data_IF_764274072791
#
_entry.id   IF_764274072791
#
_cell.length_a   1.000
_cell.length_b   1.000
_cell.length_c   1.000
_cell.angle_alpha   90.00
_cell.angle_beta   90.00
_cell.angle_gamma   90.00
#
_symmetry.space_group_name_H-M   'P 1'
#
loop_
_entity.id
_entity.type
_entity.pdbx_description
1 polymer ?
#
# COMPACT_ATOMS: atom_id res chain seq x y z
N UNK A 1 -16.12 -22.19 22.51
CA UNK A 1 -14.81 -22.13 22.89
C UNK A 1 -14.74 -20.92 24.41
N UNK A 2 -14.02 -21.33 25.21
CA UNK A 2 -13.36 -20.14 26.24
C UNK A 2 -12.73 -19.09 25.41
N UNK A 3 -12.85 -17.88 26.13
CA UNK A 3 -12.19 -16.71 25.81
C UNK A 3 -10.33 -16.81 25.99
N UNK A 4 -10.05 -16.73 25.15
CA UNK A 4 -8.57 -16.78 24.98
C UNK A 4 -8.28 -15.63 26.28
N UNK A 5 -7.09 -15.99 27.07
CA UNK A 5 -6.56 -15.23 27.85
C UNK A 5 -6.02 -13.71 27.55
N UNK A 6 -5.66 -14.01 26.47
CA UNK A 6 -4.60 -12.70 25.51
C UNK A 6 -5.60 -12.12 25.11
N UNK A 7 -6.33 -12.69 24.84
CA UNK A 7 -7.58 -11.54 23.86
C UNK A 7 -8.10 -10.92 25.30
N UNK A 8 -8.51 -11.44 26.40
CA UNK A 8 -8.88 -10.93 27.31
C UNK A 8 -8.18 -9.85 28.02
N UNK A 9 -6.89 -10.29 28.16
CA UNK A 9 -5.60 -8.87 28.72
C UNK A 9 -5.59 -8.22 27.90
N UNK A 10 -5.79 -8.02 26.61
CA UNK A 10 -5.59 -7.13 25.07
C UNK A 10 -6.86 -6.67 25.40
N UNK A 11 -8.42 -6.51 25.34
CA UNK A 11 -9.47 -6.40 26.12
C UNK A 11 -9.30 -5.44 27.01
N UNK A 12 -8.71 -5.77 27.98
CA UNK A 12 -8.35 -4.45 28.72
C UNK A 12 -8.01 -3.66 28.76
N UNK A 13 -7.22 -4.17 28.14
CA UNK A 13 -6.10 -2.32 27.43
C UNK A 13 -6.26 -1.61 26.58
N UNK A 14 -7.72 -1.80 25.65
CA UNK A 14 -8.08 -1.47 24.60
C UNK A 14 -8.85 -0.28 25.31
N UNK A 15 -8.56 0.80 25.25
CA UNK A 15 -8.64 2.33 25.59
C UNK A 15 -8.32 2.97 24.04
N UNK A 16 -9.20 2.40 23.10
CA UNK A 16 -8.92 2.83 21.24
C UNK A 16 -10.69 2.46 21.16
N UNK A 17 -10.90 3.30 20.79
CA UNK A 17 -12.33 4.09 20.04
C UNK A 17 -12.31 3.94 19.01
N UNK A 18 -12.65 3.20 17.90
CA UNK A 18 -12.73 3.52 16.30
C UNK A 18 -14.42 4.35 15.76
N UNK A 19 -14.24 4.19 14.93
CA UNK A 19 -15.41 5.01 14.09
C UNK A 19 -16.02 6.19 15.48
N UNK A 20 -16.02 6.84 16.21
CA UNK A 20 -16.72 7.50 16.82
C UNK A 20 -17.46 8.80 16.16
N UNK A 21 -16.83 8.89 15.29
CA UNK A 21 -17.87 9.97 14.35
C UNK A 21 -18.66 9.32 13.20
N UNK A 22 -18.54 7.67 13.47
CA UNK A 22 -20.06 7.11 12.61
C UNK A 22 -18.86 6.84 11.18
N UNK A 23 -20.36 6.80 10.03
CA UNK A 23 -19.76 6.11 8.50
C UNK A 23 -19.17 6.59 8.18
N UNK A 24 -18.90 8.00 8.31
CA UNK A 24 -18.11 9.06 7.23
C UNK A 24 -19.52 9.80 6.32
N UNK A 25 -18.82 10.43 5.63
CA UNK A 25 -20.09 11.15 4.69
C UNK A 25 -20.73 10.37 3.74
N UNK A 26 -22.39 9.89 3.61
CA UNK A 26 -22.88 9.55 2.74
C UNK A 26 -22.21 9.76 0.82
N UNK A 27 -22.46 10.35 0.54
CA UNK A 27 -21.65 10.87 -0.66
C UNK A 27 -20.42 10.61 -0.66
N UNK A 28 -19.20 10.63 -0.09
CA UNK A 28 -18.07 9.61 0.23
C UNK A 28 -18.06 8.02 0.03
N UNK A 29 -18.84 7.70 0.76
CA UNK A 29 -18.90 5.97 0.93
C UNK A 29 -19.21 5.63 -0.65
N UNK A 30 -20.24 6.42 -0.83
CA UNK A 30 -21.00 6.04 -2.54
C UNK A 30 -20.02 5.92 -3.50
N UNK A 31 -19.08 7.23 -3.70
CA UNK A 31 -17.86 7.06 -4.26
C UNK A 31 -16.65 6.24 -4.27
N UNK A 32 -16.34 6.15 -2.78
CA UNK A 32 -15.50 4.93 -2.70
C UNK A 32 -16.01 3.50 -2.97
N UNK A 33 -17.35 2.85 -3.15
CA UNK A 33 -18.07 1.71 -3.63
C UNK A 33 -18.10 1.50 -4.59
N UNK A 34 -18.26 2.75 -5.61
CA UNK A 34 -18.20 2.34 -6.97
C UNK A 34 -17.09 2.37 -7.53
N UNK A 35 -15.86 3.17 -6.63
CA UNK A 35 -14.38 3.43 -7.32
C UNK A 35 -13.82 1.90 -7.00
N UNK A 36 -14.62 1.43 -5.95
CA UNK A 36 -14.13 -0.35 -5.54
C UNK A 36 -14.21 -1.11 -6.48
N UNK A 37 -15.02 -1.22 -7.49
CA UNK A 37 -15.62 -2.33 -8.38
C UNK A 37 -14.67 -1.68 -9.53
N UNK A 38 -13.23 -0.41 -9.34
CA UNK A 38 -12.30 -0.72 -10.25
C UNK A 38 -11.15 -1.20 -10.13
N UNK A 39 -10.91 -0.59 -8.85
CA UNK A 39 -9.97 -1.42 -7.64
C UNK A 39 -9.73 -2.47 -7.10
N UNK A 40 -10.58 -3.71 -7.43
CA UNK A 40 -11.07 -4.87 -7.32
C UNK A 40 -10.50 -5.19 -8.49
N UNK A 41 -10.37 -4.99 -9.62
CA UNK A 41 -10.46 -5.31 -11.07
C UNK A 41 -8.20 -5.57 -11.27
N UNK A 42 -7.63 -5.80 -11.44
CA UNK A 42 -6.36 -5.96 -11.62
C UNK A 42 -6.10 -5.12 -12.66
N UNK A 43 -6.87 -5.85 -13.68
CA UNK A 43 -6.57 -5.32 -15.41
C UNK A 43 -6.63 -3.62 -14.91
N UNK A 44 -7.90 -2.99 -14.69
CA UNK A 44 -8.13 -2.06 -14.33
C UNK A 44 -7.55 -1.02 -13.42
N UNK A 45 -7.24 -1.59 -12.06
CA UNK A 45 -6.55 -0.91 -11.45
C UNK A 45 -5.42 -0.54 -11.41
N UNK A 46 -4.60 -1.55 -12.17
CA UNK A 46 -3.06 -1.26 -12.22
C UNK A 46 -2.78 -0.27 -13.34
N UNK A 47 -3.89 0.08 -14.17
CA UNK A 47 -4.16 1.04 -15.53
C UNK A 47 -4.40 2.63 -14.74
N UNK A 48 -4.36 2.62 -13.40
CA UNK A 48 -5.06 3.73 -12.76
C UNK A 48 -3.88 4.52 -11.99
N UNK A 49 -2.40 3.74 -12.22
CA UNK A 49 -1.10 4.66 -12.02
C UNK A 49 0.07 4.39 -13.13
N UNK A 50 0.25 5.60 -13.80
CA UNK A 50 1.10 5.23 -14.78
C UNK A 50 2.96 5.11 -14.17
N UNK A 51 2.86 4.71 -15.08
CA UNK A 51 4.79 4.04 -15.06
C UNK A 51 5.50 5.12 -14.39
N UNK A 52 5.37 6.60 -15.00
CA UNK A 52 6.47 7.96 -14.57
C UNK A 52 5.77 8.22 -13.59
N UNK A 53 4.92 7.67 -12.65
CA UNK A 53 3.97 8.75 -11.64
C UNK A 53 5.17 9.23 -10.95
N UNK A 54 5.23 10.81 -10.63
CA UNK A 54 6.20 11.44 -10.26
C UNK A 54 6.10 11.08 -8.44
N UNK A 55 8.03 10.50 -8.16
CA UNK A 55 7.84 10.24 -6.84
C UNK A 55 9.16 11.45 -6.03
N UNK A 56 9.62 12.30 -5.65
CA UNK A 56 10.28 13.22 -5.09
C UNK A 56 10.98 12.35 -3.86
N UNK A 57 12.69 12.35 -4.12
CA UNK A 57 13.34 12.23 -2.64
C UNK A 57 13.65 13.23 -2.41
N UNK A 58 13.12 13.62 -1.12
CA UNK A 58 13.42 14.93 -0.15
C UNK A 58 14.86 14.57 0.69
N UNK A 59 15.53 13.56 0.71
CA UNK A 59 16.67 13.30 1.47
C UNK A 59 17.53 12.20 1.14
N UNK A 60 18.58 12.21 1.18
CA UNK A 60 19.69 10.95 1.33
C UNK A 60 20.88 10.80 2.20
N UNK A 61 20.79 9.93 3.18
CA UNK A 61 21.69 9.80 3.83
C UNK A 61 22.85 9.09 4.20
N UNK A 62 23.75 8.12 3.70
CA UNK A 62 24.62 7.29 3.62
C UNK A 62 25.57 7.07 5.15
N UNK A 63 25.64 5.75 5.26
CA UNK A 63 25.60 5.10 6.21
C UNK A 63 27.04 4.35 5.66
N UNK A 64 27.78 3.78 6.78
CA UNK A 64 28.89 2.52 6.26
C UNK A 64 28.75 1.57 5.34
N UNK A 65 27.77 1.18 5.61
CA UNK A 65 27.13 -0.40 4.70
C UNK A 65 26.13 -0.03 4.78
N UNK A 66 25.33 0.78 4.10
CA UNK A 66 24.05 1.51 3.91
C UNK A 66 23.81 3.06 3.68
N UNK A 67 22.61 2.84 2.72
CA UNK A 67 22.32 4.21 2.27
C UNK A 67 20.21 4.81 2.69
N UNK A 68 20.13 5.09 3.26
CA UNK A 68 18.43 5.46 3.92
C UNK A 68 18.35 6.56 2.76
N UNK A 69 17.15 6.25 2.18
CA UNK A 69 16.50 7.86 1.53
C UNK A 69 15.31 7.92 2.04
N UNK A 70 15.44 9.39 1.75
CA UNK A 70 13.33 9.42 1.80
C UNK A 70 12.99 10.05 1.29
N UNK A 71 11.78 10.14 0.70
CA UNK A 71 10.75 10.43 -0.23
C UNK A 71 9.34 10.51 -0.13
N UNK A 72 8.66 11.20 -0.88
CA UNK A 72 7.54 11.59 -0.92
C UNK A 72 6.65 11.58 -2.31
N UNK A 73 5.05 11.39 -2.24
CA UNK A 73 4.47 11.26 -3.70
C UNK A 73 2.91 11.76 -3.35
N UNK A 74 2.37 12.19 -4.19
CA UNK A 74 0.87 12.58 -3.54
C UNK A 74 0.08 10.84 -3.83
N UNK A 75 -0.82 10.84 -3.16
CA UNK A 75 -1.46 9.29 -3.31
C UNK A 75 -2.19 9.61 -4.74
N UNK A 76 -2.61 8.66 -5.51
CA UNK A 76 -3.15 8.69 -6.16
C UNK A 76 -4.73 8.37 -6.17
N UNK A 77 -4.89 8.11 -5.00
CA UNK A 77 -6.54 8.13 -4.68
C UNK A 77 -6.96 9.20 -4.43
N UNK A 78 -6.28 10.09 -4.14
CA UNK A 78 -6.84 11.78 -3.93
C UNK A 78 -7.06 12.37 -5.32
N UNK A 79 -5.85 11.85 -6.59
CA UNK A 79 -6.51 12.43 -7.77
C UNK A 79 -7.97 11.53 -8.73
N UNK A 80 -7.91 10.42 -8.03
CA UNK A 80 -9.19 9.60 -8.85
C UNK A 80 -10.27 9.64 -7.60
N UNK A 81 -10.14 10.28 -6.57
CA UNK A 81 -11.61 10.48 -5.69
C UNK A 81 -10.88 11.80 -4.94
N UNK A 82 -10.94 13.03 -5.66
CA UNK A 82 -10.79 14.28 -4.94
C UNK A 82 -12.04 14.96 -4.08
N UNK A 83 -11.37 15.20 -2.37
CA UNK A 83 -12.13 15.34 -1.44
C UNK A 83 -12.02 14.26 -0.67
N UNK A 84 -12.06 13.18 -1.13
CA UNK A 84 -12.24 11.83 -0.03
C UNK A 84 -10.99 11.33 0.90
N UNK A 85 -9.82 11.75 0.55
CA UNK A 85 -8.21 11.91 1.50
C UNK A 85 -8.74 12.99 2.17
N UNK A 86 -7.97 12.91 3.65
CA UNK A 86 -8.05 14.20 4.16
C UNK A 86 -6.71 14.33 3.89
N UNK A 87 -6.62 15.61 4.04
CA UNK A 87 -5.28 16.44 3.69
C UNK A 87 -4.26 16.49 3.55
N UNK A 88 -4.40 16.05 5.29
CA UNK A 88 -2.82 15.46 6.03
C UNK A 88 -2.19 14.12 6.08
N UNK A 89 -3.26 13.13 4.60
CA UNK A 89 -2.82 11.71 4.53
C UNK A 89 -3.03 12.00 3.04
N UNK A 90 -2.90 13.07 2.11
CA UNK A 90 -2.71 13.40 0.86
C UNK A 90 -1.67 12.94 0.09
N UNK A 91 -0.38 13.75 1.33
CA UNK A 91 0.69 13.02 0.54
C UNK A 91 1.19 11.55 1.42
N UNK A 92 2.00 10.81 0.46
CA UNK A 92 1.95 9.14 0.72
C UNK A 92 4.02 9.61 1.10
N UNK A 93 4.79 9.13 2.37
CA UNK A 93 5.81 9.24 2.80
C UNK A 93 6.42 7.80 2.85
N UNK A 94 7.59 8.17 2.25
CA UNK A 94 8.34 6.37 2.47
C UNK A 94 9.76 6.45 2.84
N UNK A 95 10.51 5.84 3.49
CA UNK A 95 11.47 5.23 3.62
C UNK A 95 12.53 4.59 3.11
N UNK A 96 13.47 4.72 1.95
CA UNK A 96 13.90 3.38 1.37
C UNK A 96 15.49 3.05 1.89
N UNK A 97 15.49 2.04 2.41
CA UNK A 97 17.05 1.31 2.58
C UNK A 97 17.49 0.76 2.15
N UNK A 98 18.84 0.89 1.29
CA UNK A 98 19.86 0.27 0.41
C UNK A 98 20.93 0.00 1.28
N UNK A 99 21.74 -1.34 0.63
CA UNK A 99 23.10 -1.71 1.18
C UNK A 99 23.68 -0.79 0.17
N UNK A 100 24.81 -0.39 0.29
CA UNK A 100 25.95 0.72 -0.18
C UNK A 100 27.12 -0.71 -1.36
N UNK A 101 26.43 -1.88 -1.05
CA UNK A 101 26.98 -2.71 -2.21
C UNK A 101 25.98 -4.29 -2.48
N UNK A 102 25.62 -4.15 -3.39
CA UNK A 102 24.73 -5.76 -4.05
C UNK A 102 25.99 -6.84 -3.93
N UNK A 103 24.98 -8.27 -3.43
CA UNK A 103 26.02 -9.16 -3.61
C UNK A 103 25.64 -9.77 -5.41
N UNK A 104 24.54 -9.18 -6.03
CA UNK A 104 24.86 -9.25 -7.32
C UNK A 104 24.24 -7.94 -8.56
N UNK A 105 25.29 -7.34 -9.02
CA UNK A 105 24.31 -5.93 -9.50
C UNK A 105 23.69 -6.12 -10.23
N UNK A 106 23.21 -6.97 -10.95
CA UNK A 106 21.85 -7.39 -11.78
C UNK A 106 20.52 -7.67 -10.88
N UNK A 107 20.93 -8.33 -10.18
CA UNK A 107 19.40 -8.29 -8.93
C UNK A 107 19.99 -7.28 -7.94
N UNK A 108 18.79 -6.74 -7.97
CA UNK A 108 18.60 -5.62 -6.56
C UNK A 108 17.40 -5.70 -5.84
N UNK A 109 17.03 -6.89 -4.98
CA UNK A 109 15.83 -6.79 -4.56
C UNK A 109 15.34 -5.46 -3.74
N UNK A 110 14.33 -5.62 -3.80
CA UNK A 110 13.62 -4.28 -2.90
C UNK A 110 12.33 -5.22 -2.53
N UNK A 111 12.06 -5.16 -1.17
CA UNK A 111 10.83 -5.27 -0.37
C UNK A 111 10.05 -4.47 0.24
N UNK A 112 8.45 -4.07 -0.03
CA UNK A 112 8.11 -2.71 0.17
C UNK A 112 7.08 -3.48 2.09
N UNK A 113 7.70 -2.60 3.00
CA UNK A 113 6.73 -3.22 4.49
C UNK A 113 5.51 -2.29 4.09
N UNK A 114 4.63 -2.77 4.79
CA UNK A 114 3.24 -2.36 5.15
C UNK A 114 3.21 -2.29 6.43
N UNK A 115 2.44 -1.10 7.14
CA UNK A 115 2.41 -1.10 8.89
C UNK A 115 0.97 -1.83 9.27
N UNK A 116 1.11 -2.72 10.59
CA UNK A 116 0.10 -3.08 11.03
C UNK A 116 -0.26 -1.88 12.21
N UNK A 117 -1.69 -2.23 12.66
CA UNK A 117 -2.74 -1.53 13.54
C UNK A 117 -1.94 -0.34 14.40
N UNK A 118 -1.29 0.67 14.12
CA UNK A 118 -0.71 1.57 15.61
C UNK A 118 0.78 1.79 14.84
N UNK A 119 1.06 1.37 14.30
CA UNK A 119 2.69 0.90 13.59
C UNK A 119 3.33 2.47 12.91
N UNK A 120 2.93 3.47 13.66
CA UNK A 120 3.23 5.01 13.53
C UNK A 120 5.07 5.38 12.89
N UNK A 121 5.40 5.80 12.27
CA UNK A 121 6.81 6.48 11.65
C UNK A 121 7.02 4.97 10.88
N UNK A 122 8.24 5.19 10.82
CA UNK A 122 9.33 4.04 10.09
C UNK A 122 10.64 3.19 10.99
N UNK A 123 10.61 3.94 12.25
CA UNK A 123 11.47 3.70 13.47
C UNK A 123 11.43 2.08 13.61
N UNK A 124 10.08 1.56 13.85
CA UNK A 124 10.15 0.21 14.14
C UNK A 124 10.28 -1.22 13.43
N UNK A 125 9.87 -0.68 11.84
CA UNK A 125 10.05 -1.47 10.48
C UNK A 125 11.51 -1.29 9.84
N UNK A 126 11.92 0.10 10.43
CA UNK A 126 13.25 0.03 9.94
C UNK A 126 14.27 -0.60 10.65
N UNK A 127 14.37 -0.47 12.11
CA UNK A 127 15.29 -1.15 13.19
C UNK A 127 14.91 -2.58 13.15
N UNK A 128 13.93 -3.30 12.90
CA UNK A 128 13.62 -4.50 13.38
C UNK A 128 13.17 -6.09 12.28
N UNK A 129 13.02 -4.79 10.78
CA UNK A 129 13.01 -5.29 9.88
C UNK A 129 13.88 -5.14 8.78
N UNK A 130 13.79 -4.51 8.38
CA UNK A 130 14.92 -3.40 7.46
C UNK A 130 16.14 -3.24 7.12
N UNK A 131 16.57 -3.60 8.58
CA UNK A 131 18.00 -3.66 8.92
C UNK A 131 18.64 -5.02 9.04
N UNK A 132 17.77 -5.97 9.69
CA UNK A 132 18.35 -7.36 9.67
C UNK A 132 17.99 -7.65 8.32
N UNK A 133 16.90 -7.56 7.31
CA UNK A 133 16.96 -8.38 6.18
C UNK A 133 18.10 -7.43 4.97
N UNK A 134 18.29 -6.32 5.27
CA UNK A 134 19.67 -5.69 4.59
C UNK A 134 20.60 -6.83 5.04
N UNK A 135 20.97 -6.68 5.85
CA UNK A 135 22.51 -7.39 6.98
C UNK A 135 22.28 -8.35 6.59
N UNK A 136 21.27 -9.57 6.55
CA UNK A 136 21.38 -11.28 6.41
C UNK A 136 20.68 -11.42 4.71
N UNK A 137 20.40 -10.99 4.58
CA UNK A 137 20.08 -11.26 2.84
C UNK A 137 20.11 -10.35 1.73
N UNK A 138 20.96 -9.19 1.99
CA UNK A 138 21.22 -7.96 1.25
C UNK A 138 20.26 -7.47 0.17
N UNK A 139 18.81 -7.31 0.62
CA UNK A 139 17.57 -7.00 0.29
C UNK A 139 17.43 -5.69 0.52
N UNK A 140 17.58 -4.65 0.24
CA UNK A 140 16.84 -3.35 0.18
C UNK A 140 15.13 -3.13 0.72
N UNK A 141 14.98 -2.58 1.28
CA UNK A 141 13.21 -2.09 2.63
C UNK A 141 12.92 -0.70 1.70
N UNK A 142 11.60 -0.90 1.75
CA UNK A 142 10.82 0.75 1.51
C UNK A 142 9.81 0.44 2.46
N UNK A 143 9.78 1.40 3.03
CA UNK A 143 8.76 1.43 4.56
C UNK A 143 7.64 2.89 3.80
N UNK A 144 6.77 2.11 3.92
CA UNK A 144 5.43 3.40 3.42
C UNK A 144 5.07 3.52 4.82
N UNK A 145 4.50 4.82 5.21
CA UNK A 145 3.72 5.17 6.50
C UNK A 145 2.12 5.34 5.93
N UNK A 146 1.12 4.33 6.21
CA UNK A 146 0.16 4.14 5.97
C UNK A 146 -0.75 5.74 5.92
N UNK A 147 -1.50 5.86 5.31
CA UNK A 147 -2.54 6.75 5.70
C UNK A 147 -2.92 7.12 7.31
N UNK A 148 -3.29 7.77 7.77
CA UNK A 148 -4.13 8.40 9.37
C UNK A 148 -2.79 7.66 10.18
N UNK A 149 -1.52 7.69 9.67
CA UNK A 149 -0.56 7.15 10.78
C UNK A 149 0.75 8.18 10.67
N UNK A 150 1.32 8.32 12.04
CA UNK A 150 2.37 8.96 11.74
C UNK A 150 2.47 10.72 10.92
N UNK A 151 3.06 11.05 10.21
CA UNK A 151 3.46 12.14 9.24
C UNK A 151 1.79 12.55 8.66
N UNK A 152 0.86 11.24 8.48
CA UNK A 152 -0.16 11.44 7.66
C UNK A 152 -1.38 11.22 8.69
N UNK A 153 -1.17 11.31 10.05
CA UNK A 153 -2.31 11.22 10.72
C UNK A 153 -2.79 13.13 11.09
N UNK A 154 -4.44 13.11 11.17
CA UNK A 154 -4.99 14.29 11.19
C UNK A 154 -4.27 14.37 12.67
N UNK A 155 -4.92 15.88 12.83
CA UNK A 155 -4.47 16.45 14.44
C UNK A 155 -5.50 16.25 15.17
N UNK A 156 -6.80 15.87 15.10
CA UNK A 156 -7.98 15.34 15.73
C UNK A 156 -7.55 14.28 15.97
N UNK A 157 -6.62 13.46 15.36
CA UNK A 157 -7.05 11.85 15.41
C UNK A 157 -6.03 11.38 16.74
N UNK A 158 -6.56 10.53 17.79
CA UNK A 158 -5.81 9.90 19.00
C UNK A 158 -5.52 8.27 18.66
N UNK A 159 -3.82 8.65 17.75
CA UNK A 159 -3.44 7.20 17.91
C UNK A 159 -3.89 6.17 16.55
N UNK A 160 -4.03 5.66 16.18
CA UNK A 160 -4.74 4.80 15.16
C UNK A 160 -5.70 5.08 14.90
N UNK A 161 -6.50 5.26 15.73
CA UNK A 161 -8.84 5.45 16.22
C UNK A 161 -8.90 5.89 14.62
N UNK A 162 -9.34 5.45 13.64
CA UNK A 162 -10.15 6.15 12.71
C UNK A 162 -11.34 7.31 13.47
N UNK A 163 -11.54 7.96 12.77
CA UNK A 163 -12.69 8.42 13.05
C UNK A 163 -14.21 7.81 12.43
N UNK A 164 -14.19 7.62 11.50
CA UNK A 164 -15.41 7.09 10.48
C UNK A 164 -15.24 5.99 9.52
N UNK A 165 -16.22 5.01 9.58
CA UNK A 165 -16.01 3.58 8.54
C UNK A 165 -15.08 4.34 7.15
N UNK A 166 -15.98 4.98 6.80
CA UNK A 166 -15.17 5.38 5.78
C UNK A 166 -13.80 5.80 5.72
N UNK A 167 -13.13 6.46 6.50
CA UNK A 167 -11.24 5.98 6.61
C UNK A 167 -10.88 4.78 6.37
N UNK A 168 -11.54 3.50 6.93
CA UNK A 168 -10.73 2.41 6.57
C UNK A 168 -10.67 1.92 5.15
N UNK A 169 -11.54 2.33 4.29
CA UNK A 169 -11.76 2.19 3.06
C UNK A 169 -10.64 2.75 2.28
N UNK A 170 -10.80 4.60 2.50
CA UNK A 170 -9.93 5.53 2.06
C UNK A 170 -8.38 5.06 2.35
N UNK A 171 -8.00 4.48 3.73
CA UNK A 171 -6.88 4.21 3.34
C UNK A 171 -6.24 2.78 3.07
N UNK A 172 -6.94 1.82 2.73
CA UNK A 172 -6.84 0.42 1.74
C UNK A 172 -6.80 1.08 0.50
N UNK A 173 -7.24 1.71 0.10
CA UNK A 173 -7.80 2.09 -1.60
C UNK A 173 -6.05 3.18 -1.73
N UNK A 174 -5.68 3.98 -0.44
CA UNK A 174 -4.37 4.70 -0.88
C UNK A 174 -3.33 3.39 -0.31
N UNK A 175 -3.27 2.49 -0.12
CA UNK A 175 -2.40 1.39 0.24
C UNK A 175 -2.25 0.85 -0.91
N UNK A 176 -3.43 0.64 -1.91
CA UNK A 176 -3.19 -0.46 -3.06
C UNK A 176 -2.23 0.44 -4.15
N UNK A 177 -2.70 1.78 -4.10
CA UNK A 177 -2.56 2.63 -4.85
C UNK A 177 -1.02 3.05 -5.02
N UNK A 178 -0.50 3.49 -3.86
CA UNK A 178 0.79 3.83 -3.57
C UNK A 178 1.85 2.51 -3.56
N UNK A 179 1.56 1.21 -3.67
CA UNK A 179 2.54 0.07 -3.58
C UNK A 179 2.43 0.08 -5.05
N UNK A 180 1.45 0.55 -5.85
CA UNK A 180 1.67 0.22 -7.38
C UNK A 180 2.53 1.48 -7.82
N UNK A 181 2.29 2.53 -7.54
CA UNK A 181 3.73 4.04 -7.29
C UNK A 181 5.05 3.80 -7.14
N UNK A 182 5.22 2.59 -6.06
CA UNK A 182 6.62 2.45 -5.62
C UNK A 182 7.09 1.07 -6.51
N UNK A 183 6.21 0.18 -6.41
CA UNK A 183 6.34 -1.14 -7.57
C UNK A 183 7.26 -0.69 -8.88
N UNK A 184 6.35 0.77 -9.62
CA UNK A 184 6.69 1.34 -10.65
C UNK A 184 8.08 2.12 -10.78
N UNK A 185 7.81 2.53 -9.40
CA UNK A 185 9.14 3.48 -9.19
C UNK A 185 9.91 2.62 -9.23
N UNK A 186 10.27 1.43 -7.90
CA UNK A 186 11.14 0.49 -8.46
C UNK A 186 11.66 -0.10 -9.77
N UNK A 187 10.56 -0.07 -10.11
CA UNK A 187 11.00 -1.08 -11.98
C UNK A 187 11.87 -0.27 -12.65
N UNK A 188 11.24 1.13 -12.42
CA UNK A 188 12.01 1.98 -13.51
C UNK A 188 13.70 2.46 -13.17
N UNK A 189 13.49 2.66 -11.85
CA UNK A 189 15.11 2.88 -11.39
C UNK A 189 16.41 1.19 -11.31
N UNK A 190 15.79 0.05 -11.95
CA UNK A 190 16.64 -1.24 -12.31
C UNK A 190 16.24 -2.21 -10.28
N UNK A 191 15.33 -1.86 -10.02
CA UNK A 191 15.54 -2.68 -8.40
C UNK A 191 14.61 -4.12 -9.14
N UNK A 192 14.83 -4.77 -8.67
CA UNK A 192 14.55 -6.58 -8.99
C UNK A 192 15.23 -7.75 -8.03
N UNK A 193 14.41 -8.52 -7.92
CA UNK A 193 13.21 -9.44 -7.98
C UNK A 193 12.30 -8.45 -6.88
N UNK A 194 11.30 -8.24 -6.84
CA UNK A 194 10.56 -6.64 -5.93
C UNK A 194 9.49 -7.66 -5.19
N UNK A 195 9.11 -7.38 -3.59
CA UNK A 195 8.05 -7.94 -2.92
C UNK A 195 7.32 -7.30 -2.37
N UNK A 196 6.45 -7.22 -1.65
CA UNK A 196 5.41 -6.81 -0.40
C UNK A 196 5.27 -7.66 0.93
N UNK A 197 5.46 -7.17 1.72
CA UNK A 197 5.04 -8.01 3.33
C UNK A 197 4.64 -6.77 3.85
N UNK A 198 3.85 -7.32 5.23
CA UNK A 198 3.35 -6.33 6.20
C UNK A 198 2.38 -7.63 7.68
N UNK A 199 2.42 -6.95 8.02
CA UNK A 199 2.12 -7.43 9.72
C UNK A 199 0.30 -6.96 10.05
N UNK A 200 -0.26 -7.96 10.35
CA UNK A 200 -1.71 -8.30 10.61
C UNK A 200 -1.99 -7.35 9.92
N UNK A 201 -2.91 -5.78 9.95
CA UNK A 201 -3.54 -5.34 8.95
C UNK A 201 -2.62 -4.78 7.94
N UNK A 202 -1.38 -4.47 8.01
CA UNK A 202 -0.30 -4.36 6.95
C UNK A 202 -0.48 -5.71 6.05
N UNK A 203 -0.20 -6.92 6.14
CA UNK A 203 0.04 -8.01 5.89
C UNK A 203 -1.45 -8.13 5.05
N UNK A 204 -2.94 -7.59 5.39
CA UNK A 204 -3.74 -8.15 4.76
C UNK A 204 -3.82 -7.04 3.21
N UNK A 205 -2.99 -5.77 3.51
CA UNK A 205 -3.30 -4.60 2.30
C UNK A 205 -1.94 -5.06 1.48
N UNK A 206 -0.96 -6.31 2.09
CA UNK A 206 0.05 -6.28 1.28
C UNK A 206 -0.38 -7.36 0.10
N UNK A 207 -1.73 -8.18 0.32
CA UNK A 207 -2.11 -9.15 -0.04
C UNK A 207 -3.10 -8.18 -1.24
N UNK A 208 -3.93 -7.69 -0.91
CA UNK A 208 -4.59 -6.51 -2.00
C UNK A 208 -3.69 -6.23 -2.89
N UNK A 209 -2.64 -5.20 -2.60
CA UNK A 209 -1.59 -4.46 -3.07
C UNK A 209 -1.10 -5.38 -4.23
N UNK A 210 -0.74 -6.65 -4.02
CA UNK A 210 -0.11 -7.66 -4.24
C UNK A 210 -0.79 -8.46 -5.47
N UNK A 211 -2.17 -8.18 -5.36
CA UNK A 211 -2.90 -8.71 -6.20
C UNK A 211 -3.63 -7.76 -7.42
N UNK A 212 -3.15 -6.86 -7.52
CA UNK A 212 -3.10 -5.64 -8.28
C UNK A 212 -1.79 -5.38 -9.33
N UNK A 213 -0.63 -6.15 -9.09
CA UNK A 213 0.68 -5.94 -10.07
C UNK A 213 0.61 -7.41 -10.55
N UNK A 214 0.57 -7.01 -12.25
CA UNK A 214 0.72 -8.10 -13.09
C UNK A 214 1.75 -8.75 -13.61
N UNK A 215 2.68 -8.54 -12.99
CA UNK A 215 4.22 -9.50 -13.27
C UNK A 215 4.72 -10.03 -11.25
N UNK A 216 5.42 -11.08 -11.68
CA UNK A 216 6.27 -11.63 -10.60
C UNK A 216 6.68 -10.89 -9.47
N UNK A 217 5.82 -11.15 -8.40
CA UNK A 217 6.30 -10.34 -6.74
C UNK A 217 5.91 -11.46 -6.20
N UNK A 218 6.93 -11.34 -4.65
CA UNK A 218 6.91 -12.13 -4.18
C UNK A 218 5.87 -11.26 -2.83
N UNK A 219 5.29 -12.17 -2.04
CA UNK A 219 4.34 -12.15 -1.18
C UNK A 219 4.45 -12.49 0.47
N UNK A 220 4.87 -12.03 1.57
CA UNK A 220 4.99 -12.63 2.76
C UNK A 220 3.93 -11.60 3.39
N UNK A 221 2.59 -12.22 3.69
CA UNK A 221 1.56 -11.98 4.95
C UNK A 221 1.78 -12.06 5.58
N UNK A 222 2.31 -11.43 6.95
CA UNK A 222 2.57 -11.75 8.47
C UNK A 222 0.91 -12.01 8.96
N UNK A 223 0.70 -13.18 9.53
CA UNK A 223 -0.49 -12.87 10.55
C UNK A 223 -1.68 -12.10 9.85
N UNK A 224 -1.78 -12.13 8.52
CA UNK A 224 -2.93 -11.70 7.82
C UNK A 224 -4.00 -12.43 7.81
N UNK A 225 -5.33 -11.77 7.53
CA UNK A 225 -6.69 -12.67 7.08
C UNK A 225 -7.13 -12.48 6.08
N UNK A 226 -8.51 -13.18 5.40
CA UNK A 226 -8.77 -12.69 4.23
C UNK A 226 -9.63 -11.79 4.02
N UNK A 227 -10.66 -11.18 5.68
CA UNK A 227 -11.04 -10.32 6.00
C UNK A 227 -11.22 -9.57 7.21
N UNK A 228 -11.51 -8.25 7.02
CA UNK A 228 -11.32 -7.60 8.29
C UNK A 228 -12.99 -7.34 8.87
N UNK A 229 -14.03 -8.04 8.27
CA UNK A 229 -15.09 -7.99 9.46
C UNK A 229 -14.99 -9.09 10.33
N UNK A 230 -14.64 -9.69 10.40
CA UNK A 230 -14.28 -10.77 11.69
C UNK A 230 -13.57 -10.04 12.64
N UNK A 231 -12.86 -8.98 12.55
CA UNK A 231 -11.71 -8.32 13.54
C UNK A 231 -12.69 -7.45 14.20
N UNK A 232 -13.67 -6.84 13.40
CA UNK A 232 -14.33 -5.91 13.69
C UNK A 232 -15.79 -6.23 14.18
N UNK A 233 -16.64 -6.61 13.70
CA UNK A 233 -17.53 -7.30 14.24
C UNK A 233 -17.91 -8.75 15.20
N UNK A 234 -17.21 -9.27 15.32
CA UNK A 234 -17.39 -10.74 16.52
C UNK A 234 -15.61 -10.49 17.28
N UNK A 235 -14.63 -9.95 16.58
CA UNK A 235 -13.28 -9.98 17.15
C UNK A 235 -13.18 -9.21 18.17
N UNK A 236 -12.01 -8.64 18.65
CA UNK A 236 -11.07 -8.46 19.57
C UNK A 236 -11.56 -6.39 19.59
N UNK A 237 -11.83 -6.19 18.60
CA UNK A 237 -12.03 -4.58 17.70
C UNK A 237 -13.97 -4.50 17.92
N UNK A 238 -14.17 -5.47 17.97
CA UNK A 238 -15.75 -5.47 18.12
C UNK A 238 -15.84 -4.65 19.24
N UNK A 239 -15.56 -4.31 20.37
CA UNK A 239 -15.70 -3.69 22.03
C UNK A 239 -15.26 -1.94 21.73
N UNK A 240 -14.28 -1.85 20.92
CA UNK A 240 -13.81 -0.52 20.42
C UNK A 240 -14.72 0.18 19.41
N UNK A 241 -15.95 -0.13 18.54
CA UNK A 241 -16.67 0.50 18.16
C UNK A 241 -18.22 0.22 18.31
N UNK A 242 -18.66 2.05 18.62
CA UNK A 242 -19.94 2.19 19.27
C UNK A 242 -21.48 1.55 17.60
N UNK A 243 -21.71 0.65 18.09
CA UNK A 243 -22.13 -0.03 17.11
C UNK A 243 -23.67 0.22 17.28
N UNK A 244 -24.18 1.13 18.47
CA UNK A 244 -25.55 1.78 18.56
C UNK A 244 -25.89 2.98 17.71
N UNK A 245 -24.49 3.75 18.04
CA UNK A 245 -24.34 4.46 16.75
C UNK A 245 -24.35 4.64 15.52
N UNK A 246 -23.46 3.81 15.15
CA UNK A 246 -23.82 3.02 13.32
C UNK A 246 -25.21 2.80 13.15
N UNK A 247 -25.74 1.79 14.02
CA UNK A 247 -26.99 1.37 13.58
C UNK A 247 -28.04 2.37 13.32
N UNK A 248 -28.06 3.69 14.64
CA UNK A 248 -28.79 4.63 14.88
C UNK A 248 -28.63 5.40 13.16
N UNK A 249 -27.34 5.94 12.77
CA UNK A 249 -26.90 6.45 11.90
C UNK A 249 -27.71 5.76 10.31
N UNK A 250 -27.65 4.20 10.51
CA UNK A 250 -27.70 3.40 9.17
C UNK A 250 -29.19 3.71 9.35
N UNK A 251 -30.17 3.28 9.98
CA UNK A 251 -31.58 3.68 10.60
C UNK A 251 -32.07 4.80 9.78
N UNK A 252 -31.45 6.04 10.74
CA UNK A 252 -32.08 7.41 10.51
C UNK A 252 -32.13 8.45 9.23
N UNK A 253 -31.12 7.68 8.33
CA UNK A 253 -30.71 8.17 7.16
C UNK A 253 -31.08 7.10 5.89
N UNK A 254 -32.10 7.57 4.70
CA UNK A 254 -31.99 6.47 3.90
C UNK A 254 -31.02 6.15 2.99
N UNK A 255 -30.25 7.01 3.22
CA UNK A 255 -28.62 7.16 2.06
C UNK A 255 -28.22 5.88 2.60
N UNK A 256 -28.06 5.53 3.59
CA UNK A 256 -26.71 4.32 4.04
C UNK A 256 -28.15 2.74 3.82
N UNK A 257 -29.07 2.99 4.34
CA UNK A 257 -30.03 2.15 4.02
C UNK A 257 -30.32 1.31 2.79
N UNK A 258 -30.88 2.15 1.86
CA UNK A 258 -31.78 2.35 0.57
C UNK A 258 -30.46 2.25 -0.46
N UNK A 259 -29.48 2.74 -0.27
CA UNK A 259 -28.32 3.15 -0.90
C UNK A 259 -27.60 2.45 -1.39
N UNK A 260 -26.53 2.37 -0.26
CA UNK A 260 -25.24 2.00 0.33
C UNK A 260 -25.21 0.47 0.61
N UNK A 261 -26.11 -0.07 1.16
CA UNK A 261 -26.45 -1.37 2.04
C UNK A 261 -26.23 -2.29 -0.05
N UNK A 262 -27.23 -1.74 -0.33
CA UNK A 262 -27.21 -2.55 -2.29
C UNK A 262 -25.73 -2.17 -3.03
N UNK A 263 -24.85 -1.46 -2.38
CA UNK A 263 -23.70 -1.78 -3.38
C UNK A 263 -22.67 -2.51 -2.40
N UNK A 264 -23.06 -3.04 -1.23
CA UNK A 264 -21.65 -3.64 -0.42
C UNK A 264 -21.77 -5.12 -1.01
N UNK A 265 -22.67 -5.68 -1.18
CA UNK A 265 -22.90 -6.78 -1.92
C UNK A 265 -21.62 -7.46 -2.39
N UNK A 266 -21.14 -8.69 -2.41
CA UNK A 266 -20.10 -9.43 -2.56
C UNK A 266 -20.36 -9.67 -4.20
N UNK A 267 -19.92 -9.03 -5.00
CA UNK A 267 -20.30 -8.86 -6.65
C UNK A 267 -19.63 -10.64 -6.85
N UNK A 268 -18.89 -10.73 -6.29
CA UNK A 268 -17.40 -11.89 -7.21
C UNK A 268 -17.81 -12.90 -5.73
N UNK A 269 -18.16 -14.48 -6.33
CA UNK A 269 -18.29 -15.01 -5.17
C UNK A 269 -16.61 -15.78 -4.88
N UNK A 270 -15.88 -15.04 -4.63
CA UNK A 270 -14.28 -15.95 -4.04
C UNK A 270 -14.52 -16.98 -4.01
N UNK A 271 -15.61 -18.08 -2.98
CA UNK A 271 -15.51 -19.16 -2.59
C UNK A 271 -15.83 -20.15 -4.14
N UNK A 272 -16.82 -19.43 -4.59
CA UNK A 272 -16.96 -20.54 -6.04
C UNK A 272 -15.47 -20.23 -7.10
N UNK A 273 -14.95 -19.00 -6.76
CA UNK A 273 -13.27 -19.06 -7.55
C UNK A 273 -12.62 -20.01 -7.30
N UNK A 274 -12.29 -20.03 -5.77
CA UNK A 274 -11.43 -21.10 -5.00
C UNK A 274 -11.94 -22.14 -5.40
N UNK A 275 -12.98 -22.97 -5.35
CA UNK A 275 -13.90 -23.57 -5.80
C UNK A 275 -13.49 -24.50 -7.37
N UNK A 276 -13.35 -23.34 -8.19
CA UNK A 276 -12.77 -23.61 -9.23
C UNK A 276 -11.50 -24.43 -9.86
N UNK A 277 -11.01 -23.44 -9.21
CA UNK A 277 -9.06 -23.39 -9.04
C UNK A 277 -8.99 -24.50 -8.58
N UNK A 278 -9.50 -25.17 -7.58
CA UNK A 278 -9.25 -26.41 -6.80
C UNK A 278 -9.57 -27.88 -7.67
N UNK A 279 -10.82 -27.54 -8.72
CA UNK A 279 -11.43 -28.38 -9.50
C UNK A 279 -10.62 -28.50 -10.77
N UNK A 280 -9.97 -27.36 -11.29
CA UNK A 280 -8.95 -27.03 -12.61
C UNK A 280 -7.63 -26.69 -12.41
N UNK A 281 -7.01 -27.72 -11.10
CA UNK A 281 -5.97 -27.09 -10.37
C UNK A 281 -4.81 -27.19 -11.28
N UNK A 282 -4.74 -28.40 -12.42
CA UNK A 282 -3.71 -28.63 -12.87
C UNK A 282 -3.30 -27.84 -14.11
N UNK A 283 -4.70 -27.26 -14.79
CA UNK A 283 -5.03 -26.28 -15.92
C UNK A 283 -4.24 -24.97 -14.90
N UNK A 284 -5.08 -24.60 -13.56
CA UNK A 284 -4.91 -23.35 -13.32
C UNK A 284 -3.12 -23.27 -13.34
N UNK A 285 -2.63 -24.27 -13.27
CA UNK A 285 -0.76 -24.18 -12.66
C UNK A 285 -0.29 -24.37 -13.77
N UNK A 286 -0.62 -24.16 -14.97
CA UNK A 286 -0.18 -24.40 -16.28
C UNK A 286 -0.39 -23.30 -17.25
N UNK A 287 -1.50 -22.60 -17.10
CA UNK A 287 -1.76 -21.23 -17.27
C UNK A 287 -1.05 -20.30 -16.71
N UNK A 288 -0.68 -20.27 -14.87
CA UNK A 288 0.26 -19.81 -14.34
C UNK A 288 1.72 -20.36 -14.92
N UNK A 289 1.73 -20.80 -15.50
CA UNK A 289 3.34 -20.84 -15.95
C UNK A 289 3.58 -20.61 -17.29
N UNK A 290 2.41 -20.36 -18.16
CA UNK A 290 2.32 -19.42 -18.82
C UNK A 290 2.54 -18.33 -19.07
N UNK A 291 1.57 -17.56 -18.28
CA UNK A 291 1.57 -16.40 -17.50
C UNK A 291 3.19 -15.59 -17.40
N UNK A 292 3.68 -16.80 -16.24
CA UNK A 292 5.29 -16.45 -15.56
C UNK A 292 6.20 -16.46 -16.75
N UNK A 293 6.18 -17.06 -17.73
CA UNK A 293 6.99 -17.13 -18.92
C UNK A 293 6.99 -16.40 -20.11
N UNK A 294 5.13 -15.95 -20.44
CA UNK A 294 5.24 -14.20 -21.02
C UNK A 294 5.80 -13.52 -20.47
N UNK A 295 5.52 -13.07 -18.90
CA UNK A 295 6.05 -11.95 -18.21
C UNK A 295 7.54 -12.03 -18.45
N UNK A 296 8.57 -13.36 -18.27
CA UNK A 296 10.04 -13.25 -18.90
C UNK A 296 10.27 -12.79 -19.81
N UNK A 297 9.63 -13.05 -21.30
CA UNK A 297 9.75 -12.78 -22.20
C UNK A 297 9.69 -11.29 -22.75
N UNK A 298 8.41 -10.88 -21.89
CA UNK A 298 8.37 -9.18 -21.75
C UNK A 298 9.46 -8.23 -21.04
N UNK A 299 9.48 -8.89 -20.18
CA UNK A 299 10.99 -8.52 -19.50
C UNK A 299 12.50 -8.44 -20.38
N UNK A 300 12.57 -9.39 -21.24
CA UNK A 300 13.86 -9.76 -21.33
C UNK A 300 13.58 -8.89 -22.61
N UNK A 301 12.57 -8.56 -23.78
CA UNK A 301 12.28 -7.65 -24.77
C UNK A 301 12.58 -6.46 -24.06
N UNK A 302 12.28 -5.88 -23.20
CA UNK A 302 12.08 -4.74 -22.56
C UNK A 302 13.75 -4.05 -22.01
N UNK A 303 14.42 -5.08 -21.42
CA UNK A 303 15.89 -5.11 -21.97
C UNK A 303 16.70 -5.05 -23.25
N UNK A 304 16.80 -5.54 -24.06
CA UNK A 304 17.11 -5.46 -25.04
C UNK A 304 16.84 -4.30 -25.64
N UNK A 305 15.39 -3.80 -25.67
CA UNK A 305 15.48 -2.66 -26.09
C UNK A 305 15.79 -1.22 -25.33
N UNK A 306 16.06 -1.51 -24.05
CA UNK A 306 16.55 -0.70 -23.49
C UNK A 306 18.50 -0.61 -23.87
N UNK A 307 18.96 -1.75 -23.87
CA UNK A 307 20.78 -2.10 -24.29
C UNK A 307 20.89 -1.14 -25.87
N UNK A 308 19.99 -1.57 -26.68
CA UNK A 308 19.76 -0.58 -27.83
C UNK A 308 19.34 1.02 -28.01
N UNK A 309 19.07 1.48 -26.56
CA UNK A 309 18.82 3.07 -26.63
C UNK A 309 20.27 3.72 -26.02
N UNK A 310 21.06 2.73 -24.98
CA UNK A 310 21.91 3.41 -24.13
C UNK A 310 23.41 3.69 -24.85
N UNK A 311 23.27 2.77 -25.96
CA UNK A 311 24.82 3.53 -26.79
C UNK A 311 25.36 4.86 -26.84
N UNK A 312 24.06 5.86 -26.57
CA UNK A 312 25.19 6.93 -26.63
C UNK A 312 24.06 7.60 -25.81
N UNK A 313 24.63 7.58 -24.65
CA UNK A 313 24.50 8.74 -23.00
C UNK A 313 25.30 8.77 -21.51
N UNK A 314 26.48 8.99 -21.67
CA UNK A 314 27.63 8.89 -20.57
C UNK A 314 26.39 8.90 -18.75
N UNK A 315 27.17 7.65 -18.59
CA UNK A 315 26.54 7.29 -17.08
C UNK A 315 26.64 8.32 -16.11
N UNK A 316 25.92 8.71 -15.16
CA UNK A 316 25.68 9.35 -13.95
C UNK A 316 23.87 9.48 -13.28
N UNK A 317 23.71 8.72 -12.61
CA UNK A 317 22.69 8.61 -11.95
C UNK A 317 22.56 9.88 -11.16
N UNK A 318 23.17 10.63 -10.87
CA UNK A 318 23.11 12.04 -10.20
C UNK A 318 23.73 13.12 -10.58
N UNK A 319 22.93 14.01 -11.53
CA UNK A 319 23.42 15.20 -11.59
C UNK A 319 21.90 15.98 -11.74
N UNK A 320 21.93 16.76 -10.18
CA UNK A 320 20.65 17.44 -10.40
C UNK A 320 21.10 18.88 -11.03
N UNK A 321 19.73 18.86 -11.79
CA UNK A 321 19.80 20.42 -12.18
C UNK A 321 19.04 21.28 -11.06
N UNK A 322 20.38 21.81 -10.95
CA UNK A 322 20.34 22.92 -10.30
C UNK A 322 19.74 24.31 -10.87
N UNK A 323 18.70 24.83 -10.45
CA UNK A 323 18.18 26.14 -11.35
C UNK A 323 19.10 27.38 -11.02
N UNK A 324 19.49 27.61 -12.36
CA UNK A 324 20.59 28.64 -12.00
C UNK A 324 19.52 30.24 -12.14
N UNK A 325 19.37 30.72 -11.00
CA UNK A 325 19.34 32.22 -10.66
C UNK A 325 20.25 32.95 -11.28
N UNK A 326 19.15 33.53 -13.13
CA UNK A 326 19.87 34.31 -13.37
C UNK A 326 19.29 36.33 -12.65
N UNK A 327 20.60 36.27 -12.07
CA UNK A 327 20.97 37.86 -11.69
C UNK A 327 20.51 38.80 -12.77
N UNK A 328 19.63 39.48 -12.74
CA UNK A 328 19.18 40.85 -13.52
C UNK A 328 20.10 41.79 -13.37
N UNK A 329 21.41 41.92 -13.64
CA UNK A 329 21.56 43.41 -13.75
C UNK A 329 21.44 44.69 -14.01
N UNK A 330 20.98 45.38 -13.07
CA UNK A 330 19.97 46.79 -13.49
C UNK A 330 21.58 47.52 -14.08
N UNK A 331 21.09 48.12 -15.48
CA UNK A 331 21.09 49.01 -16.51
C UNK A 331 20.52 49.00 -17.99
N UNK A 332 19.16 49.20 -17.75
CA UNK A 332 18.69 50.13 -18.48
C UNK A 332 17.16 50.46 -17.76
#
# INVERSE_FOLDING_TARGET
MPPSKLDSLYRRMLITRFFEKGWGKPENLHRVFQFRKIISCRETCFKLVPRDYPVEITKKKRYSDSTLIEGNFTTPLELHMPGVVPEAAQQAYFQLLLPNKWNNEQHKPICIHLAGTGDHFFWRRRNFIAKPLLKDANIGSIILENPFYGLRKPDDQIRSNLHNVSDIFVMGGCLILECLVLLHWCERNGFGPLGITGLSMGGHMASLAATNWPKPLVLVPCLSWSTASAVFTTGVMSQSINWDMLETQYYSDGQYRERLSKMVTIVDDAFTAGQNFIQNFNRSLHELKEDIDDTRKIQSLQCETHNNSVEDGNDSIFLSKALEHNQVDPNT
#
